data_IF_783056416267
#
_entry.id   IF_783056416267
#
_cell.length_a   1.000
_cell.length_b   1.000
_cell.length_c   1.000
_cell.angle_alpha   90.00
_cell.angle_beta   90.00
_cell.angle_gamma   90.00
#
_symmetry.space_group_name_H-M   'P 1'
#
loop_
_entity.id
_entity.type
_entity.pdbx_description
1 polymer ?
#
# COMPACT_ATOMS: atom_id res chain seq x y z
N UNK A 1 -7.77 -12.90 -26.41
CA UNK A 1 -8.60 -13.52 -25.47
C UNK A 1 -9.94 -13.56 -24.95
N UNK A 2 -10.52 -12.48 -25.04
CA UNK A 2 -11.92 -11.94 -24.68
C UNK A 2 -12.90 -13.48 -25.52
N UNK A 3 -12.73 -13.05 -27.02
CA UNK A 3 -13.84 -14.20 -27.56
C UNK A 3 -13.56 -15.41 -27.35
N UNK A 4 -12.29 -16.16 -27.11
CA UNK A 4 -12.15 -17.38 -26.50
C UNK A 4 -12.77 -17.63 -25.20
N UNK A 5 -13.04 -16.84 -24.09
CA UNK A 5 -13.72 -16.90 -22.76
C UNK A 5 -15.23 -16.83 -23.39
N UNK A 6 -15.66 -16.22 -24.56
CA UNK A 6 -17.50 -16.01 -24.69
C UNK A 6 -17.63 -17.23 -25.79
N UNK A 7 -16.87 -18.01 -26.36
CA UNK A 7 -17.23 -18.98 -27.28
C UNK A 7 -18.26 -20.07 -26.57
N UNK A 8 -17.99 -20.36 -24.95
CA UNK A 8 -19.56 -21.01 -24.32
C UNK A 8 -20.67 -20.23 -24.37
N UNK A 9 -20.65 -19.23 -24.27
CA UNK A 9 -21.90 -18.78 -23.74
C UNK A 9 -21.62 -17.49 -24.16
N UNK A 10 -22.24 -16.88 -25.12
CA UNK A 10 -21.97 -15.40 -25.65
C UNK A 10 -23.43 -14.33 -24.47
N UNK A 11 -24.26 -15.24 -24.02
CA UNK A 11 -25.03 -14.18 -23.23
C UNK A 11 -24.68 -14.06 -21.90
N UNK A 12 -23.74 -14.87 -21.07
CA UNK A 12 -22.92 -14.65 -19.78
C UNK A 12 -21.76 -14.16 -19.80
N UNK A 13 -21.68 -13.27 -20.84
CA UNK A 13 -20.16 -12.41 -20.64
C UNK A 13 -19.89 -11.35 -19.76
N UNK A 14 -21.05 -10.51 -19.06
CA UNK A 14 -21.11 -9.97 -17.94
C UNK A 14 -20.92 -10.40 -16.84
N UNK A 15 -21.19 -12.00 -16.85
CA UNK A 15 -20.83 -12.59 -15.48
C UNK A 15 -19.48 -13.14 -15.50
N UNK A 16 -19.14 -13.51 -16.66
CA UNK A 16 -17.41 -14.01 -16.84
C UNK A 16 -16.61 -12.91 -16.88
N UNK A 17 -17.11 -11.50 -17.06
CA UNK A 17 -16.24 -10.17 -17.08
C UNK A 17 -15.56 -9.86 -15.58
N UNK A 18 -16.24 -10.08 -14.38
CA UNK A 18 -14.75 -9.86 -13.45
C UNK A 18 -14.07 -11.14 -13.52
N UNK A 19 -14.35 -12.45 -13.81
CA UNK A 19 -13.37 -13.48 -13.43
C UNK A 19 -11.87 -13.27 -15.00
N UNK A 20 -12.45 -12.72 -16.10
CA UNK A 20 -11.70 -12.36 -17.39
C UNK A 20 -10.60 -11.00 -16.43
N UNK A 21 -11.28 -10.17 -16.09
CA UNK A 21 -10.65 -8.54 -15.40
C UNK A 21 -9.81 -9.25 -14.17
N UNK A 22 -9.58 -10.51 -13.36
CA UNK A 22 -9.52 -10.80 -12.77
C UNK A 22 -7.75 -11.41 -13.77
N UNK A 23 -7.75 -12.53 -14.07
CA UNK A 23 -7.10 -13.06 -15.35
C UNK A 23 -6.24 -12.33 -15.89
N UNK A 24 -6.55 -10.96 -16.17
CA UNK A 24 -5.50 -9.91 -17.00
C UNK A 24 -4.92 -9.21 -16.35
N UNK A 25 -5.42 -8.95 -14.92
CA UNK A 25 -4.65 -8.28 -14.05
C UNK A 25 -4.01 -8.69 -13.29
N UNK A 26 -4.01 -10.38 -13.08
CA UNK A 26 -2.69 -10.92 -12.45
C UNK A 26 -1.47 -11.92 -13.29
N UNK A 27 -2.02 -11.19 -14.59
CA UNK A 27 -1.05 -12.15 -15.72
C UNK A 27 -0.22 -11.29 -16.02
N UNK A 28 1.45 -11.96 -16.05
CA UNK A 28 2.77 -11.57 -16.40
C UNK A 28 2.63 -10.82 -17.57
N UNK A 29 2.61 -9.77 -17.92
CA UNK A 29 2.88 -9.00 -19.47
C UNK A 29 4.49 -8.73 -19.88
N UNK A 30 4.43 -9.79 -20.95
CA UNK A 30 5.78 -9.92 -21.58
C UNK A 30 6.60 -8.87 -21.98
N UNK A 31 6.16 -7.55 -21.96
CA UNK A 31 6.72 -5.97 -22.34
C UNK A 31 7.47 -5.71 -20.66
N UNK A 32 6.67 -6.19 -19.72
CA UNK A 32 7.14 -5.25 -18.22
C UNK A 32 7.83 -6.70 -17.37
N UNK A 33 7.59 -7.95 -17.90
CA UNK A 33 7.60 -8.99 -16.92
C UNK A 33 6.80 -8.96 -15.68
N UNK A 34 5.88 -8.30 -15.69
CA UNK A 34 5.16 -7.70 -14.53
C UNK A 34 3.73 -8.10 -14.44
N UNK A 35 3.29 -8.41 -13.19
CA UNK A 35 1.44 -8.34 -13.55
C UNK A 35 0.97 -6.91 -13.72
N UNK A 36 -0.08 -6.80 -14.20
CA UNK A 36 -0.69 -5.14 -13.73
C UNK A 36 -0.82 -4.94 -12.75
N UNK A 37 -1.53 -5.63 -11.65
CA UNK A 37 -2.20 -5.58 -10.26
C UNK A 37 -0.71 -5.36 -9.24
N UNK A 38 0.51 -6.27 -9.74
CA UNK A 38 1.44 -5.43 -8.89
C UNK A 38 2.36 -4.71 -9.48
N UNK A 39 1.92 -3.96 -10.78
CA UNK A 39 2.43 -2.80 -11.12
C UNK A 39 1.42 -0.98 -10.33
N UNK A 40 0.47 -1.29 -10.09
CA UNK A 40 -0.19 -0.71 -9.24
C UNK A 40 -0.53 -0.51 -7.91
N UNK A 41 -0.43 -1.88 -7.66
CA UNK A 41 -0.36 -1.99 -5.85
C UNK A 41 0.95 -2.49 -5.04
N UNK A 42 1.79 -2.82 -5.65
CA UNK A 42 3.15 -3.30 -5.19
C UNK A 42 3.44 -4.76 -4.54
N UNK A 43 1.95 -5.11 -4.81
CA UNK A 43 1.64 -7.14 -4.58
C UNK A 43 0.50 -7.01 -5.28
N UNK A 44 0.41 -8.72 -5.27
CA UNK A 44 -0.54 -9.58 -6.14
C UNK A 44 -1.12 -9.38 -5.28
N UNK A 45 -2.38 -9.44 -5.55
CA UNK A 45 -3.94 -9.08 -4.89
C UNK A 45 -4.48 -10.97 -4.14
N UNK A 46 -4.16 -10.91 -3.01
CA UNK A 46 -5.11 -11.83 -2.16
C UNK A 46 -6.18 -12.29 -2.02
N UNK A 47 -6.32 -13.89 -2.85
CA UNK A 47 -8.11 -14.41 -2.53
C UNK A 47 -8.50 -14.60 -1.70
N UNK A 48 -10.05 -15.23 -1.64
CA UNK A 48 -10.27 -16.09 -0.10
C UNK A 48 -9.96 -17.36 -0.23
N UNK A 49 -9.53 -17.64 -1.41
CA UNK A 49 -9.08 -19.56 -1.02
C UNK A 49 -7.55 -18.83 -0.62
N UNK A 50 -6.71 -17.81 -0.44
CA UNK A 50 -5.16 -17.89 -0.15
C UNK A 50 -5.29 -17.82 1.65
N UNK A 51 -6.41 -17.16 2.10
CA UNK A 51 -6.93 -16.79 3.69
C UNK A 51 -7.55 -18.34 3.89
N UNK A 52 -7.92 -18.92 3.28
CA UNK A 52 -8.48 -21.09 3.45
C UNK A 52 -7.19 -21.61 3.96
N UNK A 53 -6.40 -21.42 3.07
CA UNK A 53 -4.93 -22.21 2.83
C UNK A 53 -3.92 -21.45 3.58
N UNK A 54 -3.32 -20.87 4.16
CA UNK A 54 -2.99 -19.67 5.19
C UNK A 54 -1.58 -19.80 4.26
N UNK A 55 -1.83 -18.87 2.63
CA UNK A 55 -0.96 -18.72 1.74
C UNK A 55 -0.76 -17.47 1.89
N UNK A 56 -1.44 -16.21 2.87
CA UNK A 56 -1.29 -14.99 2.73
C UNK A 56 -0.08 -14.79 4.30
N UNK A 57 1.07 -14.67 3.81
CA UNK A 57 1.62 -14.49 4.89
C UNK A 57 1.77 -12.74 5.22
N UNK A 58 1.26 -12.00 6.27
CA UNK A 58 1.47 -10.82 6.11
C UNK A 58 2.69 -10.47 6.16
N UNK A 59 4.00 -11.15 5.76
CA UNK A 59 4.77 -10.91 5.25
C UNK A 59 5.29 -10.20 3.78
N UNK A 60 4.52 -10.88 3.20
CA UNK A 60 4.15 -11.24 2.00
C UNK A 60 3.46 -9.54 1.08
N UNK A 61 2.75 -8.91 2.11
CA UNK A 61 2.50 -7.46 1.54
C UNK A 61 3.14 -6.20 1.38
N UNK A 62 4.69 -7.32 1.48
CA UNK A 62 5.89 -5.96 1.48
C UNK A 62 6.58 -5.59 0.13
N UNK A 63 6.39 -4.77 -0.69
CA UNK A 63 7.27 -4.31 -1.36
C UNK A 63 8.19 -3.56 -0.81
N UNK A 64 9.07 -4.13 -1.00
CA UNK A 64 10.21 -3.83 -0.32
C UNK A 64 10.83 -3.21 0.92
N UNK A 65 11.18 -3.77 1.80
CA UNK A 65 11.83 -3.54 3.30
C UNK A 65 10.71 -3.07 4.22
N UNK A 66 10.05 -4.45 5.03
CA UNK A 66 9.85 -3.71 6.34
C UNK A 66 10.22 -3.68 7.49
N UNK A 67 12.03 -3.09 7.20
CA UNK A 67 12.93 -2.44 7.80
C UNK A 67 12.69 -0.65 7.55
N UNK A 68 12.14 -0.48 6.12
CA UNK A 68 11.91 0.97 6.15
C UNK A 68 10.76 1.24 6.45
N UNK A 69 9.59 0.91 6.33
CA UNK A 69 8.64 1.53 7.25
C UNK A 69 8.66 1.80 8.94
N UNK A 70 9.01 0.79 9.43
CA UNK A 70 9.65 1.13 11.03
C UNK A 70 10.71 1.98 10.80
N UNK A 71 11.92 1.98 10.07
CA UNK A 71 13.14 2.85 10.10
C UNK A 71 12.48 4.54 9.68
N UNK A 72 11.61 4.03 8.95
CA UNK A 72 11.27 5.58 8.43
C UNK A 72 10.35 6.64 9.51
N UNK A 73 9.45 5.69 9.90
CA UNK A 73 8.84 5.85 11.45
C UNK A 73 10.01 6.38 12.48
N UNK A 74 10.73 6.12 13.07
CA UNK A 74 11.85 5.57 13.67
C UNK A 74 12.59 7.28 13.66
N UNK A 75 13.19 7.41 12.18
CA UNK A 75 13.60 8.67 11.62
C UNK A 75 12.84 9.47 11.64
N UNK A 76 11.28 9.71 11.08
CA UNK A 76 10.45 10.76 11.07
C UNK A 76 10.25 11.17 12.44
N UNK A 77 9.73 10.17 13.32
CA UNK A 77 10.17 10.84 15.01
C UNK A 77 11.43 11.54 15.69
N UNK A 78 12.42 11.20 15.29
CA UNK A 78 13.39 11.70 15.98
C UNK A 78 13.88 12.32 15.24
N UNK A 79 13.43 13.04 13.88
CA UNK A 79 13.40 14.74 13.78
C UNK A 79 12.77 15.73 14.25
N UNK A 80 10.81 14.80 14.45
CA UNK A 80 10.29 16.08 14.55
C UNK A 80 9.64 16.00 15.87
N UNK A 81 10.13 15.46 16.78
CA UNK A 81 10.23 15.48 18.44
C UNK A 81 11.29 16.36 18.65
N UNK A 82 12.23 16.14 18.54
CA UNK A 82 13.01 17.48 18.78
C UNK A 82 12.80 19.17 18.42
N UNK A 83 11.88 19.44 16.96
CA UNK A 83 11.77 20.41 16.18
C UNK A 83 10.43 20.82 16.84
N UNK A 84 10.02 19.85 17.30
CA UNK A 84 8.28 20.50 18.18
C UNK A 84 8.48 20.55 19.78
N UNK A 85 9.59 20.15 20.51
CA UNK A 85 9.62 20.73 21.64
C UNK A 85 10.81 21.64 21.80
N UNK A 86 11.57 22.15 21.08
CA UNK A 86 12.14 23.29 20.55
C UNK A 86 11.64 24.59 20.51
N UNK A 87 10.39 24.20 19.44
CA UNK A 87 9.29 25.50 19.45
C UNK A 87 8.43 25.67 20.43
N UNK A 88 8.23 24.51 20.94
CA UNK A 88 7.37 24.63 22.41
C UNK A 88 7.89 25.24 23.97
N UNK A 89 9.20 24.91 23.82
CA UNK A 89 10.24 25.62 24.59
C UNK A 89 10.39 27.19 24.31
N UNK A 90 10.82 28.01 22.93
CA UNK A 90 10.69 28.84 22.46
C UNK A 90 9.38 29.71 23.07
N UNK A 91 8.16 29.16 22.52
CA UNK A 91 6.71 29.89 23.05
C UNK A 91 6.72 29.78 24.55
N UNK A 92 7.06 28.93 25.26
CA UNK A 92 7.33 28.67 26.87
C UNK A 92 7.90 29.79 27.42
N UNK A 93 9.09 30.22 27.10
CA UNK A 93 10.07 30.98 27.32
C UNK A 93 9.38 32.92 27.33
N UNK A 94 8.98 32.61 25.99
CA UNK A 94 8.34 33.80 25.18
C UNK A 94 7.39 34.45 25.91
N UNK A 95 6.44 32.96 26.68
CA UNK A 95 5.32 34.02 27.53
C UNK A 95 5.63 34.17 29.03
N UNK A 96 6.51 33.34 29.43
CA UNK A 96 7.14 33.53 30.52
C UNK A 96 7.80 35.29 30.64
N UNK A 97 8.51 35.36 29.75
CA UNK A 97 9.33 36.88 29.77
C UNK A 97 8.26 37.94 29.38
N UNK A 98 6.92 37.56 28.54
CA UNK A 98 6.40 38.62 28.76
C UNK A 98 5.24 38.65 30.19
N UNK A 99 4.88 37.83 30.80
CA UNK A 99 4.39 38.16 32.26
C UNK A 99 5.16 39.00 33.13
N UNK A 100 6.73 38.31 33.06
CA UNK A 100 7.36 39.58 33.76
C UNK A 100 7.96 41.10 33.80
N UNK A 101 7.25 40.89 32.38
CA UNK A 101 7.43 42.47 32.18
C UNK A 101 6.16 43.72 32.53
N UNK A 102 5.47 43.09 33.29
CA UNK A 102 4.16 44.22 33.34
C UNK A 102 4.58 44.22 34.78
#
# INVERSE_FOLDING_TARGET
MIRAYAQSDQRAWDVKLPQLAFALRTTINDSTGESPAFLMCGHEPHLPIDVLFGSINPSDDHPANDRDVRVYRDRLTANLLPAFNFVTLLLSISNSFFISRD
#
